data_IF_621873875387
#
_entry.id   IF_621873875387
#
_cell.length_a   1.000
_cell.length_b   1.000
_cell.length_c   1.000
_cell.angle_alpha   90.00
_cell.angle_beta   90.00
_cell.angle_gamma   90.00
#
_symmetry.space_group_name_H-M   'P 1'
#
loop_
_entity.id
_entity.type
_entity.pdbx_description
1 polymer ?
#
# COMPACT_ATOMS: atom_id res chain seq x y z
N UNK A 1 -15.75 -14.84 -21.97
CA UNK A 1 -16.26 -14.51 -20.48
C UNK A 1 -14.51 -13.55 -19.96
N UNK A 2 -14.44 -12.63 -20.57
CA UNK A 2 -13.50 -11.57 -19.79
C UNK A 2 -14.11 -11.01 -18.79
N UNK A 3 -13.08 -10.51 -17.94
CA UNK A 3 -13.78 -9.66 -16.26
C UNK A 3 -14.11 -8.41 -17.08
N UNK A 4 -15.06 -8.18 -16.34
CA UNK A 4 -15.89 -6.79 -16.50
C UNK A 4 -15.13 -6.22 -15.89
N UNK A 5 -14.02 -5.46 -16.56
CA UNK A 5 -13.42 -3.99 -16.65
C UNK A 5 -14.21 -2.76 -15.81
N UNK A 6 -13.94 -2.44 -14.73
CA UNK A 6 -13.61 -1.34 -14.44
C UNK A 6 -15.00 -0.06 -14.51
N UNK A 7 -15.85 -0.15 -13.98
CA UNK A 7 -16.91 1.24 -13.42
C UNK A 7 -16.25 1.46 -11.84
N UNK A 8 -15.79 2.07 -11.15
CA UNK A 8 -16.38 2.43 -9.64
C UNK A 8 -15.26 3.23 -8.99
N UNK A 9 -14.90 4.21 -10.15
CA UNK A 9 -14.44 5.67 -10.19
C UNK A 9 -15.16 6.30 -9.73
N UNK A 10 -14.90 7.41 -8.28
CA UNK A 10 -15.50 8.43 -7.90
C UNK A 10 -15.51 8.88 -6.49
N UNK A 11 -15.19 8.25 -5.47
CA UNK A 11 -14.67 8.81 -4.02
C UNK A 11 -13.68 7.94 -3.45
N UNK A 12 -12.40 8.24 -3.55
CA UNK A 12 -11.01 7.95 -2.96
C UNK A 12 -10.63 6.51 -3.43
N UNK A 13 -10.80 6.65 -4.42
CA UNK A 13 -9.62 5.30 -5.03
C UNK A 13 -8.28 5.65 -4.92
N UNK A 14 -7.14 5.12 -4.29
CA UNK A 14 -5.94 5.72 -3.78
C UNK A 14 -4.99 5.07 -5.30
N UNK A 15 -4.58 5.90 -5.74
CA UNK A 15 -3.90 5.72 -7.00
C UNK A 15 -3.19 4.22 -7.06
N UNK A 16 -3.16 3.00 -7.70
CA UNK A 16 -2.47 2.04 -7.32
C UNK A 16 -0.35 1.99 -6.51
N UNK A 17 0.02 3.05 -7.54
CA UNK A 17 1.18 2.95 -6.91
C UNK A 17 1.06 3.60 -4.55
N UNK A 18 0.42 4.61 -5.10
CA UNK A 18 -0.03 4.86 -2.95
C UNK A 18 -0.39 3.70 -2.37
N UNK A 19 -1.69 2.58 -2.96
CA UNK A 19 -1.76 1.23 -2.62
C UNK A 19 -0.39 0.84 -2.15
N UNK A 20 0.48 0.55 -3.41
CA UNK A 20 2.10 -0.29 -2.54
C UNK A 20 2.46 0.40 -1.65
N UNK A 21 2.93 1.72 -2.02
CA UNK A 21 3.69 2.49 -0.63
C UNK A 21 3.28 2.17 0.69
N UNK A 22 1.75 1.86 0.66
CA UNK A 22 0.67 1.43 1.81
C UNK A 22 1.10 0.58 2.53
N UNK A 23 1.07 -0.77 1.59
CA UNK A 23 0.89 -2.02 1.98
C UNK A 23 2.74 -2.45 2.05
N UNK A 24 3.72 -1.68 1.93
CA UNK A 24 5.38 -1.39 2.37
C UNK A 24 5.41 -1.14 3.57
N UNK A 25 5.42 0.48 3.58
CA UNK A 25 5.17 0.56 4.79
C UNK A 25 4.25 -0.20 6.11
N UNK A 26 2.97 -0.65 5.91
CA UNK A 26 2.27 -1.24 6.72
C UNK A 26 3.73 -2.87 7.27
N UNK A 27 4.00 -3.44 6.17
CA UNK A 27 5.07 -4.51 6.47
C UNK A 27 6.33 -3.68 7.25
N UNK A 28 7.27 -2.91 6.91
CA UNK A 28 8.13 -2.31 7.68
C UNK A 28 7.63 -1.85 8.83
N UNK A 29 6.49 -1.04 9.45
CA UNK A 29 6.15 -0.74 10.59
C UNK A 29 5.89 -1.97 11.49
N UNK A 30 5.67 -3.07 10.79
CA UNK A 30 5.14 -4.39 11.73
C UNK A 30 6.28 -4.85 12.10
N UNK A 31 7.23 -5.32 10.65
CA UNK A 31 8.81 -5.75 11.34
C UNK A 31 9.63 -5.22 12.16
N UNK A 32 9.49 -3.42 12.44
CA UNK A 32 10.41 -2.64 13.57
C UNK A 32 9.21 -2.94 14.45
N UNK A 33 8.11 -2.73 14.70
CA UNK A 33 7.33 -3.20 15.98
C UNK A 33 8.03 -4.57 17.34
N UNK A 34 8.14 -5.65 16.01
CA UNK A 34 8.55 -6.93 16.76
C UNK A 34 10.20 -6.66 17.11
N UNK A 35 10.99 -5.61 17.44
CA UNK A 35 12.40 -5.06 17.59
C UNK A 35 12.06 -3.92 19.36
N UNK A 36 11.06 -2.81 18.76
CA UNK A 36 11.17 -2.08 19.66
C UNK A 36 10.14 -1.34 19.82
N UNK A 37 9.08 -1.47 21.42
CA UNK A 37 8.43 -0.78 21.85
C UNK A 37 8.13 0.40 21.42
N UNK A 38 8.04 1.48 20.34
CA UNK A 38 8.28 2.93 20.16
C UNK A 38 6.58 3.11 20.20
N UNK A 39 6.34 3.95 21.06
CA UNK A 39 4.83 4.35 20.82
C UNK A 39 3.99 4.84 19.25
N UNK A 40 5.54 6.39 19.06
CA UNK A 40 5.52 6.71 17.28
C UNK A 40 4.93 5.21 16.46
N UNK A 41 5.93 4.58 16.57
CA UNK A 41 5.63 3.28 15.74
C UNK A 41 4.26 2.54 15.66
N UNK A 42 3.66 2.86 16.90
CA UNK A 42 2.53 2.39 17.10
C UNK A 42 1.17 2.85 16.74
N UNK A 43 1.07 3.83 16.57
CA UNK A 43 0.48 4.93 15.98
C UNK A 43 0.44 5.27 14.50
N UNK A 44 1.62 5.25 14.38
CA UNK A 44 1.57 5.01 12.65
C UNK A 44 1.17 4.13 11.36
N UNK A 45 1.50 2.64 12.48
CA UNK A 45 1.04 1.60 11.78
C UNK A 45 -0.53 1.84 11.80
N UNK A 46 -1.23 2.02 13.00
CA UNK A 46 -3.06 2.40 12.60
C UNK A 46 -3.22 2.91 12.23
N UNK A 47 -2.67 4.52 11.82
CA UNK A 47 -2.81 5.38 10.53
C UNK A 47 -2.97 4.46 9.12
N UNK A 48 -1.87 4.03 9.19
CA UNK A 48 -1.66 2.92 7.59
C UNK A 48 -2.91 2.13 8.03
N UNK A 49 -2.84 1.23 8.51
CA UNK A 49 -4.04 0.44 9.11
C UNK A 49 -5.28 0.82 8.55
N UNK A 50 -5.84 1.91 9.50
CA UNK A 50 -6.93 2.55 9.11
C UNK A 50 -7.27 3.30 7.59
N UNK A 51 -6.01 3.86 6.85
CA UNK A 51 -6.16 4.09 5.33
C UNK A 51 -6.37 2.87 4.12
N UNK A 52 -5.79 2.10 4.88
CA UNK A 52 -5.84 0.84 3.88
C UNK A 52 -7.56 0.15 4.07
N UNK A 53 -7.67 0.36 4.82
CA UNK A 53 -8.91 -0.40 5.44
C UNK A 53 -10.18 0.86 4.63
N UNK A 54 -10.13 2.28 4.85
CA UNK A 54 -10.85 2.73 4.43
C UNK A 54 -11.00 3.00 2.73
N UNK A 55 -9.37 2.92 2.11
CA UNK A 55 -9.00 3.17 0.65
C UNK A 55 -9.49 1.19 0.03
N UNK A 56 -9.66 0.64 0.75
CA UNK A 56 -10.23 -0.97 -0.13
C UNK A 56 -11.36 -1.07 0.19
N UNK A 57 -12.32 -0.40 1.23
CA UNK A 57 -13.89 -0.17 1.71
C UNK A 57 -13.51 -1.48 2.62
N UNK A 58 -12.79 -2.00 3.51
CA UNK A 58 -12.86 -3.18 4.64
C UNK A 58 -12.41 -2.96 5.72
N UNK A 59 -13.34 -3.49 6.77
CA UNK A 59 -13.46 -3.56 8.11
C UNK A 59 -11.87 -3.97 9.00
N UNK A 60 -11.30 -4.75 8.28
CA UNK A 60 -9.73 -5.80 8.85
C UNK A 60 -8.65 -5.43 8.23
N UNK A 61 -7.62 -5.48 8.82
CA UNK A 61 -6.43 -5.01 7.61
C UNK A 61 -6.18 -6.39 7.29
N UNK A 62 -6.24 -7.42 6.98
CA UNK A 62 -6.15 -8.57 6.57
C UNK A 62 -6.92 -8.82 5.09
N UNK A 63 -8.07 -8.53 5.27
CA UNK A 63 -8.66 -8.34 3.77
C UNK A 63 -8.50 -7.05 3.37
N UNK A 64 -7.94 -5.84 4.12
CA UNK A 64 -7.57 -4.70 3.59
C UNK A 64 -6.63 -4.91 2.31
N UNK A 65 -5.14 -6.02 2.70
CA UNK A 65 -4.54 -6.19 2.21
C UNK A 65 -4.57 -7.26 1.30
N UNK A 66 -5.32 -8.13 1.32
CA UNK A 66 -5.61 -8.95 0.72
C UNK A 66 -6.50 -8.31 -1.06
N UNK A 67 -7.16 -7.35 -0.43
CA UNK A 67 -8.03 -6.40 -1.43
C UNK A 67 -7.33 -5.27 -2.38
N UNK A 68 -6.27 -4.96 -1.24
CA UNK A 68 -4.97 -3.84 -1.88
C UNK A 68 -4.51 -4.77 -3.13
N UNK A 69 -3.63 -6.16 -2.50
CA UNK A 69 -3.09 -6.58 -3.33
C UNK A 69 -3.87 -7.49 -4.58
N UNK A 70 -4.81 -7.75 -4.34
CA UNK A 70 -5.83 -8.01 -6.18
C UNK A 70 -6.15 -6.43 -6.93
N UNK A 71 -5.89 -5.47 -5.96
CA UNK A 71 -6.12 -4.12 -7.01
C UNK A 71 -4.58 -3.74 -7.55
N UNK A 72 -3.34 -4.14 -7.18
CA UNK A 72 -2.55 -3.71 -7.90
C UNK A 72 -2.08 -5.20 -9.24
N UNK A 73 -2.25 -4.49 -10.47
CA UNK A 73 -2.33 -5.32 -11.43
C UNK A 73 -1.20 -6.31 -11.48
N UNK A 74 -1.49 -7.46 -11.11
CA UNK A 74 -0.19 -8.66 -10.93
C UNK A 74 0.80 -8.74 -12.02
N UNK A 75 1.77 -7.69 -11.44
CA UNK A 75 3.35 -7.56 -11.76
C UNK A 75 3.66 -7.62 -12.82
N UNK A 76 3.05 -7.00 -14.24
CA UNK A 76 4.18 -6.53 -15.30
C UNK A 76 4.81 -5.14 -15.14
N UNK A 77 6.03 -5.25 -14.68
CA UNK A 77 6.92 -4.33 -14.53
C UNK A 77 6.46 -3.45 -15.55
N UNK A 78 6.00 -2.67 -15.91
CA UNK A 78 6.38 -0.91 -16.68
C UNK A 78 6.20 0.00 -15.70
N UNK A 79 7.20 0.38 -14.84
CA UNK A 79 7.11 1.58 -14.88
C UNK A 79 8.78 1.60 -14.39
N UNK A 80 9.10 1.04 -15.59
CA UNK A 80 11.04 1.58 -16.06
C UNK A 80 10.85 2.76 -16.45
N UNK A 81 10.55 4.00 -15.86
CA UNK A 81 11.13 5.06 -16.30
C UNK A 81 10.68 5.99 -15.37
N UNK A 82 12.04 6.88 -14.84
CA UNK A 82 11.65 7.97 -13.41
C UNK A 82 11.84 7.69 -12.31
N UNK A 83 12.97 6.97 -11.67
CA UNK A 83 14.09 7.66 -10.05
C UNK A 83 15.40 7.61 -10.94
N UNK A 84 15.66 8.36 -11.68
CA UNK A 84 17.48 8.62 -11.53
C UNK A 84 18.16 8.32 -10.72
N UNK A 85 18.73 7.90 -10.59
CA UNK A 85 20.06 7.63 -9.34
C UNK A 85 20.79 8.67 -9.68
N UNK A 86 21.01 9.58 -8.69
CA UNK A 86 22.02 10.33 -8.67
C UNK A 86 22.67 9.89 -7.47
N UNK A 87 23.52 9.03 -8.51
CA UNK A 87 25.11 8.66 -8.24
C UNK A 87 25.50 9.79 -7.16
N UNK A 88 26.42 9.47 -6.23
CA UNK A 88 28.04 9.81 -6.36
C UNK A 88 27.93 11.36 -5.09
N UNK A 89 28.62 11.42 -4.46
CA UNK A 89 30.02 10.47 -3.76
C UNK A 89 30.64 11.30 -2.75
N UNK A 90 31.19 10.55 -1.35
CA UNK A 90 32.51 10.95 -0.63
C UNK A 90 31.90 11.86 0.26
#
# INVERSE_FOLDING_TARGET
>A
MAPCDTEEDSMLMAHPAVLSDLIQQYEALTALRAGEGDESARRRLADVSYTLCVATGTRDIDAALVAARHRLPGARPLDDSLAAPSASAR
#
